data_IF_600808381861
#
_entry.id   IF_600808381861
#
_cell.length_a   1.000
_cell.length_b   1.000
_cell.length_c   1.000
_cell.angle_alpha   90.00
_cell.angle_beta   90.00
_cell.angle_gamma   90.00
#
_symmetry.space_group_name_H-M   'P 1'
#
loop_
_entity.id
_entity.type
_entity.pdbx_description
1 polymer ?
#
# COMPACT_ATOMS: atom_id res chain seq x y z
N UNK A 1 -36.96 -5.16 2.47
CA UNK A 1 -35.32 -4.73 2.28
C UNK A 1 -34.06 -5.82 2.96
N UNK A 2 -33.55 -6.21 2.14
CA UNK A 2 -32.82 -5.79 1.03
C UNK A 2 -31.30 -6.74 1.21
N UNK A 3 -31.07 -7.62 1.18
CA UNK A 3 -29.95 -8.27 1.59
C UNK A 3 -29.14 -8.68 0.57
N UNK A 4 -28.43 -8.11 0.22
CA UNK A 4 -27.31 -8.34 -1.52
C UNK A 4 -26.01 -9.56 -0.70
N UNK A 5 -26.38 -10.74 -1.83
CA UNK A 5 -25.75 -12.28 -1.32
C UNK A 5 -24.83 -11.80 -2.62
N UNK A 6 -23.44 -11.90 -2.41
CA UNK A 6 -22.26 -11.83 -3.37
C UNK A 6 -21.78 -13.05 -3.57
N UNK A 7 -22.02 -13.84 -4.43
CA UNK A 7 -21.67 -15.04 -4.82
C UNK A 7 -19.91 -15.07 -5.54
N UNK A 8 -18.87 -15.30 -4.84
CA UNK A 8 -17.80 -15.34 -5.22
C UNK A 8 -17.06 -16.86 -5.80
N UNK A 9 -16.61 -16.79 -7.38
CA UNK A 9 -16.49 -18.12 -7.52
C UNK A 9 -14.89 -18.44 -6.86
N UNK A 10 -15.33 -19.75 -6.67
CA UNK A 10 -13.64 -20.04 -6.17
C UNK A 10 -13.23 -20.27 -7.13
N UNK A 11 -12.19 -20.21 -8.20
CA UNK A 11 -11.17 -20.58 -8.82
C UNK A 11 -9.47 -20.90 -8.13
N UNK A 12 -9.53 -21.95 -7.97
CA UNK A 12 -8.07 -22.57 -7.71
C UNK A 12 -7.92 -22.72 -9.31
N UNK A 13 -6.99 -22.03 -9.79
CA UNK A 13 -6.24 -22.30 -11.26
C UNK A 13 -4.87 -21.67 -11.25
N UNK A 14 -3.28 -22.20 -10.41
CA UNK A 14 -1.69 -22.41 -10.84
C UNK A 14 -1.31 -21.19 -11.17
N UNK A 15 -0.75 -20.83 -10.34
CA UNK A 15 0.81 -20.03 -10.53
C UNK A 15 1.15 -19.48 -12.34
N UNK A 16 0.89 -18.55 -12.98
CA UNK A 16 2.35 -18.20 -13.52
C UNK A 16 2.55 -16.75 -13.43
N UNK A 17 3.55 -16.34 -13.39
CA UNK A 17 3.91 -14.90 -13.12
C UNK A 17 3.85 -14.88 -14.64
N UNK A 18 2.68 -14.38 -15.33
CA UNK A 18 2.26 -13.59 -16.39
C UNK A 18 2.59 -11.81 -17.04
N UNK A 19 3.58 -11.82 -17.09
CA UNK A 19 3.91 -10.08 -17.74
C UNK A 19 2.86 -10.34 -18.85
N UNK A 20 1.80 -9.73 -18.60
CA UNK A 20 0.89 -9.00 -19.60
C UNK A 20 1.54 -7.93 -20.07
N UNK A 21 2.02 -8.40 -21.28
CA UNK A 21 2.52 -7.57 -22.61
C UNK A 21 1.74 -6.79 -23.69
N UNK A 22 1.23 -5.72 -24.02
CA UNK A 22 0.38 -5.35 -24.76
C UNK A 22 0.44 -5.56 -26.04
N UNK A 23 0.06 -6.37 -26.55
CA UNK A 23 -0.02 -7.24 -27.86
C UNK A 23 -1.48 -6.35 -28.76
N UNK A 24 -0.88 -5.20 -28.64
CA UNK A 24 -1.57 -4.04 -29.75
C UNK A 24 -0.10 -3.31 -30.56
N UNK A 25 -0.14 -4.30 -31.68
CA UNK A 25 1.07 -3.49 -32.74
C UNK A 25 -0.02 -2.76 -33.63
N UNK A 26 -0.51 -1.26 -33.62
CA UNK A 26 -1.00 -0.20 -33.73
C UNK A 26 0.14 -0.48 -35.88
N UNK A 27 -0.84 -0.93 -36.60
CA UNK A 27 -1.07 -1.09 -37.68
C UNK A 27 -1.11 0.08 -38.66
N UNK A 28 0.48 1.28 -38.49
CA UNK A 28 0.18 2.43 -38.67
C UNK A 28 1.45 3.15 -38.98
N UNK A 29 2.35 3.57 -40.45
CA UNK A 29 3.21 3.81 -40.59
C UNK A 29 3.61 4.92 -39.14
N UNK A 30 4.59 4.66 -38.24
CA UNK A 30 4.74 6.28 -37.41
C UNK A 30 4.10 7.48 -37.76
N UNK A 31 3.38 8.22 -37.53
CA UNK A 31 3.20 9.47 -37.95
C UNK A 31 4.86 10.43 -38.22
N UNK A 32 5.37 10.04 -37.14
CA UNK A 32 6.85 10.69 -36.95
C UNK A 32 7.31 10.06 -38.57
N UNK A 33 7.59 9.09 -39.00
CA UNK A 33 7.91 8.31 -40.01
C UNK A 33 7.02 9.55 -41.40
N UNK A 34 5.75 9.34 -41.21
CA UNK A 34 5.39 9.72 -42.52
C UNK A 34 5.39 11.55 -42.32
N UNK A 35 5.55 11.72 -41.75
CA UNK A 35 6.17 13.25 -41.49
C UNK A 35 7.60 13.56 -42.20
N UNK A 36 8.59 13.07 -41.59
CA UNK A 36 9.60 12.50 -42.14
C UNK A 36 9.72 11.93 -44.01
N UNK A 37 8.83 11.47 -44.65
CA UNK A 37 8.51 10.81 -45.75
C UNK A 37 8.35 12.05 -46.41
N UNK A 38 7.61 12.84 -45.92
CA UNK A 38 6.62 14.04 -46.71
C UNK A 38 7.63 15.49 -46.32
N UNK A 39 8.54 15.31 -45.69
CA UNK A 39 9.82 16.47 -45.99
C UNK A 39 10.53 16.15 -47.47
N UNK A 40 9.94 17.36 -47.82
CA UNK A 40 10.34 17.13 -49.20
C UNK A 40 12.28 17.94 -49.08
N UNK A 41 12.86 16.95 -49.47
CA UNK A 41 14.29 17.27 -49.48
C UNK A 41 14.26 18.29 -50.72
N UNK A 42 14.97 19.34 -49.19
CA UNK A 42 15.06 20.83 -50.09
C UNK A 42 16.55 20.66 -50.82
N UNK A 43 16.35 21.12 -52.45
CA UNK A 43 17.16 21.40 -53.25
C UNK A 43 18.95 21.78 -52.56
N UNK A 44 20.30 21.11 -52.07
CA UNK A 44 21.38 21.17 -51.30
C UNK A 44 21.48 22.97 -52.38
N UNK A 45 21.64 23.30 -51.15
CA UNK A 45 22.09 24.79 -51.15
C UNK A 45 23.36 25.45 -52.31
N UNK A 46 24.08 24.08 -52.40
CA UNK A 46 25.67 23.97 -53.23
C UNK A 46 24.88 23.10 -54.68
N UNK A 47 24.92 24.12 -55.85
CA UNK A 47 24.73 23.46 -57.24
C UNK A 47 26.22 22.97 -57.85
N UNK A 48 26.85 22.33 -56.98
CA UNK A 48 27.75 21.61 -57.80
C UNK A 48 27.35 20.02 -58.10
N UNK A 49 27.67 19.18 -59.26
CA UNK A 49 27.74 17.67 -59.31
C UNK A 49 28.69 16.82 -58.28
N UNK A 50 27.73 15.98 -57.66
CA UNK A 50 28.45 14.96 -56.81
C UNK A 50 29.66 14.59 -57.88
N UNK A 51 31.06 14.82 -57.27
CA UNK A 51 32.17 13.96 -58.00
C UNK A 51 31.93 12.44 -57.82
N UNK A 52 32.44 11.73 -58.96
CA UNK A 52 31.68 10.12 -59.31
C UNK A 52 32.49 9.15 -58.02
N UNK A 53 31.66 8.96 -57.72
CA UNK A 53 31.73 7.87 -56.75
C UNK A 53 33.04 6.97 -56.78
N UNK A 54 34.45 6.74 -55.78
CA UNK A 54 35.04 5.85 -55.60
C UNK A 54 35.24 6.53 -54.41
N UNK A 55 34.89 5.18 -53.37
CA UNK A 55 34.73 4.44 -52.17
C UNK A 55 34.84 5.23 -51.11
N UNK A 56 34.26 5.02 -50.08
CA UNK A 56 34.09 5.74 -48.84
C UNK A 56 35.34 5.41 -48.02
N UNK A 57 36.39 4.72 -48.22
CA UNK A 57 37.50 4.62 -47.63
C UNK A 57 38.68 6.02 -48.02
N UNK A 58 38.23 6.35 -49.21
CA UNK A 58 38.86 7.38 -49.88
C UNK A 58 38.25 8.65 -49.17
N UNK A 59 37.12 8.83 -48.99
CA UNK A 59 36.63 10.21 -47.75
C UNK A 59 37.04 9.93 -46.46
N UNK A 60 37.44 8.88 -46.02
CA UNK A 60 37.19 9.07 -44.27
C UNK A 60 39.20 8.98 -44.17
N UNK A 61 39.67 8.82 -45.32
CA UNK A 61 41.72 8.91 -45.18
C UNK A 61 41.74 10.22 -45.49
N UNK A 62 41.10 11.03 -46.18
CA UNK A 62 41.55 12.50 -46.98
C UNK A 62 41.71 13.35 -45.72
N UNK A 63 43.06 13.01 -45.44
CA UNK A 63 43.54 14.05 -44.22
C UNK A 63 42.90 15.37 -45.16
N UNK A 64 42.75 17.00 -44.51
CA UNK A 64 42.40 18.25 -45.32
C UNK A 64 43.72 19.15 -45.36
N UNK A 65 44.43 18.55 -46.52
CA UNK A 65 45.54 18.99 -47.34
C UNK A 65 45.32 20.48 -47.19
N UNK A 66 46.32 20.94 -45.74
CA UNK A 66 46.70 22.83 -46.15
C UNK A 66 47.00 23.16 -47.72
N UNK A 67 45.64 23.87 -47.74
CA UNK A 67 45.60 24.50 -48.85
C UNK A 67 44.81 25.81 -49.13
N UNK A 68 45.94 26.85 -48.47
CA UNK A 68 45.43 28.04 -48.73
C UNK A 68 45.17 28.88 -50.25
N UNK A 69 44.16 29.26 -50.90
CA UNK A 69 43.53 29.93 -51.91
C UNK A 69 43.69 28.49 -52.89
N UNK A 70 42.65 29.27 -53.55
CA UNK A 70 41.47 30.04 -53.94
C UNK A 70 40.32 29.53 -54.26
N UNK A 71 38.69 30.91 -54.18
CA UNK A 71 37.77 31.04 -55.04
C UNK A 71 37.16 29.41 -55.08
N UNK A 72 36.39 29.27 -53.76
CA UNK A 72 34.24 29.20 -54.41
C UNK A 72 33.82 29.01 -52.91
N UNK A 73 33.43 29.94 -52.16
CA UNK A 73 32.70 29.29 -50.63
C UNK A 73 33.38 29.79 -49.84
N UNK A 74 34.14 30.60 -49.93
CA UNK A 74 34.42 31.02 -47.82
C UNK A 74 33.53 31.68 -47.93
N UNK A 75 32.61 30.67 -47.07
CA UNK A 75 31.67 31.25 -46.02
C UNK A 75 32.12 31.47 -44.95
N UNK A 76 32.69 32.90 -44.84
CA UNK A 76 33.85 33.23 -43.70
C UNK A 76 32.72 33.29 -42.78
N UNK A 77 32.41 33.18 -41.96
CA UNK A 77 31.07 33.27 -40.20
C UNK A 77 32.43 33.90 -39.73
N UNK A 78 31.48 35.19 -39.59
CA UNK A 78 32.62 36.20 -38.50
C UNK A 78 32.51 35.92 -37.20
N UNK A 79 33.74 35.95 -36.73
CA UNK A 79 33.85 34.92 -35.45
C UNK A 79 33.14 35.35 -34.52
N UNK A 80 33.22 37.03 -34.18
CA UNK A 80 32.44 37.32 -32.95
C UNK A 80 30.85 37.31 -33.05
N UNK A 81 29.85 36.66 -34.08
CA UNK A 81 28.98 36.38 -34.11
C UNK A 81 28.92 34.96 -34.29
N UNK A 82 29.91 34.49 -34.07
CA UNK A 82 29.86 32.80 -34.04
C UNK A 82 29.88 32.80 -32.21
N UNK A 83 30.65 33.38 -31.60
CA UNK A 83 30.81 33.46 -30.02
C UNK A 83 29.64 33.95 -29.44
N UNK A 84 29.10 34.84 -30.09
CA UNK A 84 28.18 35.72 -29.59
C UNK A 84 27.07 34.52 -30.02
N UNK A 85 26.29 33.75 -30.50
CA UNK A 85 25.66 32.44 -30.98
C UNK A 85 25.98 31.31 -29.41
N UNK A 86 27.24 31.00 -29.50
CA UNK A 86 27.71 30.50 -28.49
C UNK A 86 27.52 31.00 -26.84
N UNK A 87 27.85 32.37 -26.71
CA UNK A 87 27.53 32.82 -25.59
C UNK A 87 25.87 33.08 -25.24
N UNK A 88 25.18 33.08 -26.10
CA UNK A 88 23.67 32.97 -26.17
C UNK A 88 22.76 31.95 -25.90
N UNK A 89 23.82 30.97 -26.87
CA UNK A 89 23.24 29.02 -26.27
C UNK A 89 23.54 28.63 -25.22
N UNK A 90 24.78 29.01 -24.49
CA UNK A 90 25.79 28.92 -23.10
C UNK A 90 24.35 29.45 -22.23
N UNK A 91 24.15 30.61 -21.90
CA UNK A 91 23.05 31.25 -21.16
C UNK A 91 22.21 30.63 -21.10
N UNK A 92 21.42 29.96 -22.58
CA UNK A 92 20.02 29.60 -22.68
C UNK A 92 20.22 28.41 -21.62
N UNK A 93 21.28 27.36 -22.26
CA UNK A 93 21.78 26.04 -21.23
C UNK A 93 21.83 26.35 -19.94
N UNK A 94 22.36 27.03 -19.24
CA UNK A 94 22.80 27.57 -17.81
C UNK A 94 21.12 28.07 -17.47
N UNK A 95 20.10 28.94 -18.00
CA UNK A 95 19.12 29.09 -17.45
C UNK A 95 18.37 27.46 -17.70
N UNK A 96 17.86 26.80 -18.35
CA UNK A 96 17.29 25.41 -18.70
C UNK A 96 17.50 24.70 -17.14
N UNK A 97 19.17 24.27 -17.61
CA UNK A 97 19.77 23.54 -16.19
C UNK A 97 19.13 24.14 -15.16
N UNK A 98 19.41 25.53 -14.60
CA UNK A 98 18.59 25.93 -13.68
C UNK A 98 16.96 25.78 -13.02
N UNK A 99 16.46 26.58 -14.17
CA UNK A 99 14.84 25.85 -14.07
C UNK A 99 14.87 23.88 -13.65
N UNK A 100 15.37 23.25 -13.92
CA UNK A 100 15.50 21.88 -14.23
C UNK A 100 15.97 21.54 -12.47
N UNK A 101 16.53 21.92 -12.08
CA UNK A 101 17.21 21.62 -10.57
C UNK A 101 15.86 22.06 -9.51
N UNK A 102 15.55 23.41 -9.64
CA UNK A 102 14.48 24.11 -9.09
C UNK A 102 13.67 23.35 -9.28
N UNK A 103 13.05 22.27 -10.28
CA UNK A 103 11.69 21.92 -10.32
C UNK A 103 11.98 20.34 -9.54
N UNK A 104 13.27 19.80 -9.58
CA UNK A 104 14.21 18.73 -9.16
C UNK A 104 13.65 18.81 -7.67
N UNK A 105 14.28 20.02 -6.98
CA UNK A 105 14.73 20.01 -5.39
C UNK A 105 12.73 20.32 -4.96
N UNK A 106 12.22 21.30 -5.81
CA UNK A 106 10.38 21.29 -5.13
C UNK A 106 9.64 19.85 -5.33
N UNK A 107 9.85 18.90 -6.19
CA UNK A 107 9.72 17.42 -6.16
C UNK A 107 9.78 16.80 -5.44
N UNK A 108 11.66 16.79 -4.71
CA UNK A 108 12.19 15.93 -3.78
C UNK A 108 11.67 16.15 -2.44
N UNK A 109 11.16 17.71 -1.90
CA UNK A 109 10.60 18.22 -1.27
C UNK A 109 9.40 17.85 -0.93
N UNK A 110 8.52 17.59 -1.57
CA UNK A 110 7.26 17.34 -1.83
C UNK A 110 7.22 15.46 -1.82
N UNK A 111 8.24 14.63 -2.07
CA UNK A 111 8.29 13.57 -1.99
C UNK A 111 8.54 13.37 -0.17
N UNK A 112 9.67 13.99 0.08
CA UNK A 112 10.40 13.70 1.61
C UNK A 112 9.11 14.26 2.42
N UNK A 113 8.06 15.13 1.81
CA UNK A 113 6.97 15.20 2.76
C UNK A 113 5.77 14.26 2.59
N UNK A 114 5.60 13.85 1.35
CA UNK A 114 4.91 12.82 1.54
C UNK A 114 5.16 11.86 2.22
N UNK A 115 6.38 11.19 2.03
CA UNK A 115 7.24 9.93 3.03
C UNK A 115 6.52 10.05 4.46
N UNK A 116 6.85 10.70 5.03
CA UNK A 116 6.89 11.59 6.29
C UNK A 116 5.52 11.21 6.43
N UNK A 117 4.64 11.75 5.78
CA UNK A 117 2.98 11.49 6.01
C UNK A 117 2.53 10.08 6.22
N UNK A 118 3.60 9.45 4.77
CA UNK A 118 2.66 8.37 4.57
C UNK A 118 3.09 7.47 6.26
N UNK A 119 4.64 7.57 6.58
CA UNK A 119 4.41 7.17 8.17
C UNK A 119 4.03 6.87 9.06
N UNK A 120 3.67 8.53 9.01
CA UNK A 120 2.61 8.91 10.10
C UNK A 120 1.03 8.27 10.92
N UNK A 121 0.84 8.00 9.27
CA UNK A 121 -0.45 7.57 9.06
C UNK A 121 -0.26 6.34 8.97
N UNK A 122 0.37 5.33 8.50
CA UNK A 122 0.32 3.82 9.01
C UNK A 122 0.79 3.59 10.56
N UNK A 123 1.56 4.07 10.93
CA UNK A 123 1.73 4.24 12.63
C UNK A 123 0.24 4.43 13.52
N UNK A 124 -0.46 5.90 13.30
CA UNK A 124 -1.60 6.16 13.51
C UNK A 124 -2.99 5.08 13.45
N UNK A 125 -2.60 4.31 11.84
CA UNK A 125 -3.54 2.95 11.63
C UNK A 125 -3.24 2.25 12.45
N UNK A 126 -1.71 1.20 12.64
CA UNK A 126 -1.77 0.18 13.33
C UNK A 126 -1.90 0.70 14.99
N UNK A 127 -1.78 1.95 15.44
CA UNK A 127 -2.10 2.36 16.64
C UNK A 127 -3.56 1.78 16.53
N UNK A 128 -4.66 2.69 16.00
CA UNK A 128 -6.30 2.24 16.03
C UNK A 128 -6.69 0.83 15.97
N UNK A 129 -6.04 -0.06 15.09
CA UNK A 129 -5.90 -1.29 15.08
C UNK A 129 -5.76 -2.30 16.18
N UNK A 130 -4.58 -1.80 16.73
CA UNK A 130 -4.09 -2.37 18.26
C UNK A 130 -5.24 -2.12 19.28
N UNK A 131 -5.59 -1.03 19.72
CA UNK A 131 -6.70 -0.49 20.09
C UNK A 131 -7.88 -0.88 20.26
N UNK A 132 -8.28 -1.33 18.45
CA UNK A 132 -10.01 -2.13 18.34
C UNK A 132 -9.25 -3.71 18.72
N UNK A 133 -8.79 -4.42 18.85
CA UNK A 133 -8.62 -5.74 18.63
C UNK A 133 -8.67 -6.02 20.51
N UNK A 134 -7.90 -4.24 21.30
CA UNK A 134 -8.04 -4.66 22.81
C UNK A 134 -9.35 -4.72 23.35
N UNK A 135 -10.28 -3.71 22.93
CA UNK A 135 -10.84 -3.16 23.10
C UNK A 135 -12.60 -4.74 22.85
N UNK A 136 -12.08 -5.18 21.83
CA UNK A 136 -13.08 -5.96 21.04
C UNK A 136 -12.89 -7.69 22.04
N UNK A 137 -11.74 -7.84 22.82
CA UNK A 137 -11.02 -8.48 23.63
C UNK A 137 -11.78 -8.57 24.57
N UNK A 138 -11.81 -7.16 25.15
CA UNK A 138 -13.04 -6.87 26.83
C UNK A 138 -14.08 -6.78 26.70
N UNK A 139 -14.59 -6.64 25.14
CA UNK A 139 -16.03 -6.61 25.15
C UNK A 139 -16.45 -8.08 25.15
N UNK A 140 -15.27 -9.00 24.60
CA UNK A 140 -15.46 -10.59 24.67
C UNK A 140 -15.72 -11.36 25.97
N UNK A 141 -14.88 -10.71 27.14
CA UNK A 141 -14.95 -11.01 28.19
C UNK A 141 -16.28 -10.65 29.01
N UNK A 142 -16.75 -9.31 29.15
CA UNK A 142 -18.15 -8.78 29.07
C UNK A 142 -18.97 -9.70 28.73
N UNK A 143 -19.05 -10.07 27.78
CA UNK A 143 -20.35 -11.00 26.79
C UNK A 143 -20.05 -12.66 27.79
N UNK A 144 -18.68 -13.01 28.30
CA UNK A 144 -18.82 -13.97 28.81
C UNK A 144 -19.45 -14.32 29.95
N UNK A 145 -19.10 -12.58 30.83
CA UNK A 145 -19.65 -12.67 32.01
C UNK A 145 -21.09 -12.25 32.20
N UNK A 146 -21.49 -11.67 31.42
CA UNK A 146 -22.99 -11.37 31.18
C UNK A 146 -23.90 -12.99 31.14
N UNK A 147 -22.97 -13.59 30.28
CA UNK A 147 -23.83 -15.43 30.14
C UNK A 147 -23.63 -15.51 31.75
N UNK A 148 -22.68 -15.63 32.18
CA UNK A 148 -22.32 -16.74 33.87
C UNK A 148 -23.38 -16.18 34.76
N UNK A 149 -23.24 -13.96 34.47
CA UNK A 149 -24.21 -13.64 36.02
C UNK A 149 -26.08 -13.94 35.75
N UNK A 150 -26.42 -14.24 33.99
CA UNK A 150 -27.39 -14.89 33.54
C UNK A 150 -28.20 -16.29 34.31
N UNK A 151 -27.41 -16.80 34.27
CA UNK A 151 -27.58 -18.27 34.72
C UNK A 151 -27.07 -18.60 36.46
N UNK A 152 -26.06 -17.91 36.78
CA UNK A 152 -26.79 -17.46 38.07
C UNK A 152 -27.92 -16.77 38.83
N UNK A 153 -28.47 -16.03 38.12
CA UNK A 153 -29.34 -15.53 38.59
C UNK A 153 -30.87 -16.08 38.12
N UNK A 154 -30.33 -17.50 37.19
CA UNK A 154 -31.44 -18.57 36.57
C UNK A 154 -31.58 -19.39 38.35
N UNK A 155 -30.13 -19.86 38.27
CA UNK A 155 -30.23 -20.81 39.23
C UNK A 155 -30.83 -19.91 40.83
N UNK A 156 -30.65 -18.92 41.41
CA UNK A 156 -30.93 -17.84 42.62
C UNK A 156 -32.33 -17.99 42.51
N UNK A 157 -33.05 -17.77 41.04
CA UNK A 157 -34.45 -17.78 41.03
C UNK A 157 -35.08 -19.25 41.62
N UNK A 158 -34.47 -20.72 40.63
CA UNK A 158 -35.02 -21.78 41.17
C UNK A 158 -34.94 -21.78 42.31
N UNK A 159 -33.83 -21.56 43.24
CA UNK A 159 -33.65 -21.37 44.79
C UNK A 159 -34.49 -20.68 45.65
N UNK A 160 -35.07 -19.85 45.28
CA UNK A 160 -35.87 -19.15 45.47
C UNK A 160 -37.06 -19.70 45.84
N UNK A 161 -37.54 -19.66 44.62
CA UNK A 161 -39.38 -20.64 43.98
C UNK A 161 -39.21 -22.38 44.96
N UNK A 162 -37.85 -22.45 45.01
CA UNK A 162 -38.20 -23.99 46.01
C UNK A 162 -38.63 -23.77 47.24
N UNK A 163 -37.54 -22.05 47.70
CA UNK A 163 -37.76 -21.73 49.19
C UNK A 163 -39.14 -21.31 49.69
N UNK A 164 -39.45 -20.76 48.27
CA UNK A 164 -41.31 -20.32 48.43
C UNK A 164 -42.48 -21.31 48.46
N UNK A 165 -41.98 -22.50 47.92
CA UNK A 165 -42.78 -23.88 47.64
C UNK A 165 -42.41 -24.34 48.86
N UNK A 166 -41.78 -24.63 49.12
CA UNK A 166 -41.55 -25.22 50.85
C UNK A 166 -41.88 -24.16 52.08
N UNK A 167 -41.87 -23.18 51.62
CA UNK A 167 -42.67 -22.11 53.01
C UNK A 167 -44.64 -22.44 52.90
N UNK A 168 -44.68 -22.49 51.48
CA UNK A 168 -46.47 -22.50 51.23
C UNK A 168 -46.56 -24.31 51.75
N UNK A 169 -45.41 -25.33 51.49
CA UNK A 169 -45.74 -26.71 52.24
C UNK A 169 -45.97 -26.38 53.35
N UNK A 170 -45.37 -26.23 54.24
CA UNK A 170 -44.85 -26.04 55.63
C UNK A 170 -45.94 -25.22 55.99
N UNK A 171 -46.95 -24.17 55.36
CA UNK A 171 -47.78 -23.32 56.17
C UNK A 171 -49.48 -24.53 55.76
N UNK A 172 -49.29 -25.25 54.73
CA UNK A 172 -50.45 -25.86 54.18
C UNK A 172 -50.73 -27.28 55.23
N UNK A 173 -49.56 -27.98 55.26
CA UNK A 173 -49.21 -29.51 56.11
C UNK A 173 -48.50 -29.48 56.99
N UNK A 174 -48.41 -28.25 57.95
CA UNK A 174 -47.39 -28.11 58.92
C UNK A 174 -46.28 -28.79 58.72
N UNK A 175 -44.58 -29.09 59.60
CA UNK A 175 -43.78 -28.98 59.39
C UNK A 175 -43.08 -30.25 59.64
N UNK A 176 -44.08 -31.43 60.02
CA UNK A 176 -44.13 -32.44 60.45
C UNK A 176 -44.19 -33.83 58.55
N UNK A 177 -44.37 -33.02 57.60
CA UNK A 177 -44.34 -33.78 56.36
C UNK A 177 -42.92 -33.55 55.80
N UNK A 178 -42.22 -32.62 56.21
CA UNK A 178 -40.78 -32.14 55.83
C UNK A 178 -40.20 -33.75 56.99
N UNK A 179 -40.20 -34.11 58.09
CA UNK A 179 -39.67 -35.00 59.03
C UNK A 179 -39.68 -36.33 58.06
N UNK A 180 -40.77 -36.90 57.72
CA UNK A 180 -41.30 -37.82 56.88
C UNK A 180 -40.32 -38.06 55.36
N UNK A 181 -39.63 -36.98 54.96
CA UNK A 181 -39.00 -36.87 53.79
C UNK A 181 -37.36 -36.60 54.11
N UNK A 182 -36.94 -36.85 55.24
CA UNK A 182 -35.55 -36.44 55.63
C UNK A 182 -35.24 -38.03 55.80
N UNK A 183 -34.54 -38.77 55.29
CA UNK A 183 -33.39 -39.81 55.04
C UNK A 183 -32.32 -39.17 55.94
N UNK A 184 -31.72 -39.72 56.47
CA UNK A 184 -30.55 -39.08 57.42
C UNK A 184 -29.36 -38.83 55.98
N UNK A 185 -28.65 -37.57 56.17
CA UNK A 185 -27.43 -37.40 55.21
C UNK A 185 -26.48 -37.92 55.81
N UNK A 186 -26.12 -39.31 55.36
CA UNK A 186 -24.48 -39.74 55.43
C UNK A 186 -23.70 -39.28 55.07
N UNK A 187 -22.88 -38.21 56.26
CA UNK A 187 -21.75 -37.65 55.48
C UNK A 187 -20.23 -39.09 55.25
N UNK A 188 -20.84 -39.39 53.66
CA UNK A 188 -19.41 -39.88 53.87
C UNK A 188 -18.24 -39.05 53.44
N UNK A 189 -17.08 -38.84 54.09
CA UNK A 189 -15.77 -38.63 53.66
C UNK A 189 -15.74 -38.42 52.49
N UNK A 190 -15.45 -37.17 51.67
CA UNK A 190 -15.21 -36.45 51.15
C UNK A 190 -13.77 -35.81 51.37
N UNK A 191 -12.66 -35.93 51.31
CA UNK A 191 -11.22 -35.27 51.44
C UNK A 191 -11.87 -33.88 50.82
N UNK A 192 -11.04 -32.67 51.96
CA UNK A 192 -11.21 -31.23 51.53
C UNK A 192 -10.29 -31.70 50.88
N UNK A 193 -9.89 -30.91 49.49
CA UNK A 193 -8.54 -30.43 49.31
C UNK A 193 -8.15 -28.90 49.74
N UNK A 194 -6.99 -28.92 50.85
CA UNK A 194 -6.15 -27.92 51.30
C UNK A 194 -5.83 -26.83 50.31
N UNK A 195 -6.64 -25.96 50.34
CA UNK A 195 -6.41 -24.72 49.42
C UNK A 195 -5.27 -23.66 50.52
N UNK A 196 -4.05 -24.09 50.17
CA UNK A 196 -2.69 -23.30 50.36
C UNK A 196 -3.14 -21.80 50.26
N UNK A 197 -2.80 -20.86 50.62
CA UNK A 197 -2.98 -19.69 50.50
C UNK A 197 -1.50 -19.39 50.18
N UNK A 198 -1.40 -18.31 49.17
CA UNK A 198 -0.55 -17.66 48.34
C UNK A 198 -0.43 -16.69 49.26
N UNK A 199 0.51 -16.44 49.99
CA UNK A 199 0.85 -15.11 50.41
C UNK A 199 1.62 -14.14 49.41
N UNK A 200 0.85 -13.33 49.15
CA UNK A 200 1.24 -12.72 47.92
C UNK A 200 2.50 -11.25 48.69
N UNK A 201 3.78 -11.39 48.02
CA UNK A 201 4.73 -10.72 49.03
C UNK A 201 4.87 -9.55 48.25
N UNK A 202 4.22 -8.00 48.64
CA UNK A 202 4.45 -6.93 47.69
C UNK A 202 6.20 -6.43 47.65
N UNK A 203 6.81 -6.36 46.50
CA UNK A 203 8.21 -5.74 47.03
C UNK A 203 7.98 -4.25 46.38
N UNK A 204 8.85 -3.66 47.20
CA UNK A 204 9.28 -1.68 47.70
C UNK A 204 9.71 -1.51 46.18
#
# INVERSE_FOLDING_TARGET
>A
MGASESLLPVHHHQRIDEITTVSQRIEGVDPLVERVEALKIATPLLTSPPPSESSLSDILVRKPSSSSSSTSTSGTLNPNVLLELFSMYREWQEEKAKKISRKQEEIENKIETADALAVKLFQRFNYSVSAMRSTTQSLAEVQQLQVEVGELKGRLTEVISNCDMLCKRIAAEGPESLRSSLNPISTSNAEIPSICYLNNKVPE
#
